data_IF_445477441806
#
_entry.id   IF_445477441806
#
_cell.length_a   1.000
_cell.length_b   1.000
_cell.length_c   1.000
_cell.angle_alpha   90.00
_cell.angle_beta   90.00
_cell.angle_gamma   90.00
#
_symmetry.space_group_name_H-M   'P 1'
#
loop_
_entity.id
_entity.type
_entity.pdbx_description
1 polymer ?
#
# COMPACT_ATOMS: atom_id res chain seq x y z
N UNK A 1 -10.77 -22.14 -11.26
CA UNK A 1 -9.52 -21.21 -11.97
C UNK A 1 -8.68 -21.80 -12.55
N UNK A 2 -7.93 -22.03 -13.46
CA UNK A 2 -6.75 -22.57 -14.21
C UNK A 2 -5.25 -21.73 -13.25
N UNK A 3 -4.72 -23.11 -12.84
CA UNK A 3 -3.28 -23.45 -12.24
C UNK A 3 -2.42 -22.24 -12.34
N UNK A 4 -2.18 -21.62 -13.67
CA UNK A 4 -1.47 -20.71 -14.15
C UNK A 4 -2.20 -19.32 -14.08
N UNK A 5 -3.25 -19.17 -13.91
CA UNK A 5 -4.11 -17.76 -13.59
C UNK A 5 -4.15 -17.69 -12.25
N UNK A 6 -3.99 -18.76 -11.48
CA UNK A 6 -4.36 -18.80 -9.98
C UNK A 6 -2.55 -18.32 -9.10
N UNK A 7 -1.63 -18.77 -10.26
CA UNK A 7 0.01 -18.05 -9.91
C UNK A 7 0.45 -16.51 -10.19
N UNK A 8 -0.35 -16.49 -11.30
CA UNK A 8 -0.17 -15.29 -11.81
C UNK A 8 -1.37 -13.87 -10.86
N UNK A 9 -2.20 -14.58 -10.10
CA UNK A 9 -2.61 -13.85 -9.03
C UNK A 9 -1.87 -13.52 -7.91
N UNK A 10 -1.47 -14.76 -7.11
CA UNK A 10 -0.69 -15.13 -6.07
C UNK A 10 0.25 -14.27 -6.42
N UNK A 11 1.16 -13.96 -7.47
CA UNK A 11 2.43 -13.09 -7.16
C UNK A 11 1.69 -11.48 -7.68
N UNK A 12 0.41 -11.42 -8.12
CA UNK A 12 -0.29 -9.78 -8.15
C UNK A 12 -0.28 -9.31 -6.05
N UNK A 13 -1.13 -10.36 -5.82
CA UNK A 13 -1.01 -10.12 -4.30
C UNK A 13 0.07 -10.42 -3.43
N UNK A 14 1.34 -10.37 -3.47
CA UNK A 14 2.46 -10.30 -3.26
C UNK A 14 3.05 -8.87 -3.31
N UNK A 15 2.86 -8.29 -5.08
CA UNK A 15 3.49 -7.23 -4.82
C UNK A 15 2.89 -6.22 -4.16
N UNK A 16 1.27 -6.35 -4.37
CA UNK A 16 0.53 -5.29 -3.78
C UNK A 16 0.93 -5.22 -2.21
N UNK A 17 1.35 -6.44 -1.38
CA UNK A 17 1.61 -6.27 -0.29
C UNK A 17 2.91 -5.26 0.05
N UNK A 18 3.75 -5.80 -0.75
CA UNK A 18 5.22 -5.30 -0.68
C UNK A 18 4.87 -4.00 -1.22
N UNK A 19 4.09 -3.22 -1.77
CA UNK A 19 4.40 -1.84 -2.04
C UNK A 19 3.19 -1.03 -1.00
N UNK A 20 2.51 -1.98 -0.28
CA UNK A 20 2.04 -1.58 0.87
C UNK A 20 2.64 -1.11 1.98
N UNK A 21 3.48 -2.12 2.82
CA UNK A 21 4.55 -2.43 2.95
C UNK A 21 5.50 -0.64 2.87
N UNK A 22 5.87 -0.82 1.81
CA UNK A 22 6.91 0.41 1.40
C UNK A 22 6.43 2.08 1.35
N UNK A 23 4.93 1.89 1.46
CA UNK A 23 4.14 2.89 1.51
C UNK A 23 3.97 3.33 2.95
N UNK A 24 3.78 1.99 3.85
CA UNK A 24 3.77 2.16 5.28
C UNK A 24 4.65 3.02 6.25
N UNK A 25 6.33 2.47 5.78
CA UNK A 25 7.62 2.64 5.91
C UNK A 25 7.56 4.65 5.44
N UNK A 26 7.45 4.78 4.54
CA UNK A 26 7.48 5.84 3.79
C UNK A 26 6.44 7.20 4.78
N UNK A 27 5.35 6.94 5.49
CA UNK A 27 3.85 7.28 6.43
C UNK A 27 4.96 7.53 7.19
N UNK A 28 5.86 6.34 7.83
CA UNK A 28 6.13 6.56 9.42
C UNK A 28 7.43 7.57 9.33
N UNK A 29 8.30 7.43 8.53
CA UNK A 29 9.10 8.09 8.32
C UNK A 29 8.93 10.26 7.81
N UNK A 30 7.95 10.36 7.11
CA UNK A 30 7.19 11.56 7.45
C UNK A 30 6.39 11.85 8.31
N UNK A 31 5.52 11.09 9.23
CA UNK A 31 5.28 11.17 10.52
C UNK A 31 6.59 11.73 11.55
N UNK A 32 7.30 10.83 11.71
CA UNK A 32 8.34 10.97 12.28
C UNK A 32 9.25 12.90 12.02
N UNK A 33 9.50 13.01 10.94
CA UNK A 33 9.74 14.62 10.31
C UNK A 33 8.27 14.96 10.76
N UNK A 34 7.28 15.62 10.66
CA UNK A 34 6.28 16.08 10.93
C UNK A 34 6.37 16.35 12.51
N UNK A 35 6.46 14.87 13.15
CA UNK A 35 6.78 15.41 14.63
C UNK A 35 7.92 15.92 15.61
N UNK A 36 9.14 16.52 14.43
CA UNK A 36 10.23 16.43 14.71
C UNK A 36 10.04 18.86 14.59
N UNK A 37 8.76 18.76 14.14
CA UNK A 37 9.01 20.19 14.22
C UNK A 37 9.48 20.78 12.52
N UNK A 38 9.76 19.80 11.28
CA UNK A 38 9.73 20.16 10.07
C UNK A 38 9.04 21.51 9.55
N UNK A 39 9.68 22.62 9.27
CA UNK A 39 9.03 23.80 8.75
C UNK A 39 8.35 23.11 7.03
N UNK A 40 8.32 21.70 6.87
CA UNK A 40 8.08 21.58 5.54
C UNK A 40 6.57 21.21 5.06
N UNK A 41 5.62 22.26 4.96
CA UNK A 41 4.33 22.52 4.63
C UNK A 41 3.76 21.46 3.55
N UNK A 42 4.82 21.02 3.04
CA UNK A 42 4.43 20.17 2.06
C UNK A 42 4.54 18.16 2.79
N UNK A 43 4.65 18.22 3.43
CA UNK A 43 4.82 16.70 4.75
C UNK A 43 2.99 16.10 4.74
N UNK A 44 2.13 17.29 5.18
CA UNK A 44 0.50 16.95 5.45
C UNK A 44 0.02 16.45 3.96
N UNK A 45 0.72 16.86 3.13
CA UNK A 45 0.04 16.55 1.61
C UNK A 45 0.88 15.35 1.46
N UNK A 46 1.56 14.86 1.22
CA UNK A 46 2.63 14.09 1.09
C UNK A 46 1.74 12.91 2.07
N UNK A 47 2.05 12.76 2.95
CA UNK A 47 1.55 11.83 4.23
C UNK A 47 -0.01 11.86 3.55
N UNK A 48 -0.82 12.50 3.15
CA UNK A 48 -2.93 12.29 2.81
C UNK A 48 -2.26 11.89 1.76
N UNK A 49 -1.90 11.45 0.49
CA UNK A 49 -1.29 11.01 -0.85
C UNK A 49 -1.03 9.59 -0.68
N UNK A 50 0.24 9.43 0.35
CA UNK A 50 0.33 7.67 1.02
C UNK A 50 -0.63 7.19 1.38
N UNK A 51 -1.42 7.91 2.29
CA UNK A 51 -2.68 7.21 3.07
C UNK A 51 -3.76 7.05 2.05
N UNK A 52 -4.27 7.44 0.81
CA UNK A 52 -4.77 7.28 -0.09
C UNK A 52 -4.57 6.07 -1.00
N UNK A 53 -2.70 6.11 -1.04
CA UNK A 53 -2.41 5.35 -2.06
C UNK A 53 -2.87 3.80 -1.20
N UNK A 54 -2.39 3.72 0.09
CA UNK A 54 -2.20 2.33 1.16
C UNK A 54 -3.43 1.92 0.86
N UNK A 55 -5.09 2.78 0.97
CA UNK A 55 -6.21 2.21 0.93
C UNK A 55 -6.13 2.10 -0.53
N UNK A 56 -6.02 2.10 -1.41
CA UNK A 56 -5.96 1.80 -2.71
C UNK A 56 -5.32 0.36 -2.83
N UNK A 57 -4.32 0.49 -2.45
CA UNK A 57 -3.53 -1.34 -2.49
C UNK A 57 -4.33 -2.26 -1.78
N UNK A 58 -5.07 -1.52 -0.30
CA UNK A 58 -5.81 -2.54 0.42
C UNK A 58 -6.92 -3.45 -0.19
N UNK A 59 -7.90 -1.97 -0.82
CA UNK A 59 -9.10 -2.39 -1.17
C UNK A 59 -8.49 -3.81 -2.49
N UNK A 60 -7.89 -3.37 -3.31
CA UNK A 60 -7.50 -4.29 -4.86
C UNK A 60 -6.72 -5.52 -3.80
N UNK A 61 -5.80 -5.66 -2.94
CA UNK A 61 -5.24 -6.72 -2.44
C UNK A 61 -6.79 -7.45 -1.62
N UNK A 62 -7.51 -7.31 -1.30
CA UNK A 62 -8.83 -7.84 -0.82
C UNK A 62 -9.53 -8.17 -1.98
N UNK A 63 -9.83 -7.34 -3.26
CA UNK A 63 -10.51 -8.20 -4.44
C UNK A 63 -10.03 -9.30 -4.66
N UNK A 64 -8.30 -9.38 -5.12
CA UNK A 64 -7.84 -10.65 -5.56
C UNK A 64 -7.96 -11.50 -4.85
N UNK A 65 -7.67 -11.45 -3.35
CA UNK A 65 -7.70 -12.58 -2.51
C UNK A 65 -8.65 -13.03 -2.57
N UNK A 66 -10.59 -12.34 -2.76
CA UNK A 66 -11.73 -12.73 -3.24
C UNK A 66 -11.43 -13.61 -4.17
N UNK A 67 -10.94 -13.33 -5.75
CA UNK A 67 -10.51 -14.22 -6.75
C UNK A 67 -9.61 -15.35 -6.92
N UNK A 68 -8.80 -15.13 -5.69
CA UNK A 68 -7.85 -16.46 -5.51
C UNK A 68 -8.80 -17.61 -4.80
N UNK A 69 -9.64 -16.82 -3.43
CA UNK A 69 -9.95 -18.17 -2.39
C UNK A 69 -11.53 -18.15 -2.66
N UNK A 70 -12.50 -17.42 -3.18
CA UNK A 70 -13.84 -17.74 -3.43
C UNK A 70 -13.68 -18.76 -4.94
#
# INVERSE_FOLDING_TARGET
>A
MNTTIKLLLLKEEELIFKEDINLANQELLLSEKLNANSLDKEIPKKLEKIKIQRKILRDKNLELHHKIRG
#
